data_IF_949506880176
#
_entry.id   IF_949506880176
#
_cell.length_a   1.000
_cell.length_b   1.000
_cell.length_c   1.000
_cell.angle_alpha   90.00
_cell.angle_beta   90.00
_cell.angle_gamma   90.00
#
_symmetry.space_group_name_H-M   'P 1'
#
loop_
_entity.id
_entity.type
_entity.pdbx_description
1 polymer ?
#
# COMPACT_ATOMS: atom_id res chain seq x y z
N UNK A 1 -13.03 -19.32 0.17
CA UNK A 1 -13.39 -18.50 1.20
C UNK A 1 -13.39 -17.43 1.23
N UNK A 2 -14.90 -16.49 0.62
CA UNK A 2 -14.73 -15.18 0.87
C UNK A 2 -14.94 -14.78 2.38
N UNK A 3 -13.94 -14.23 2.61
CA UNK A 3 -14.03 -13.78 4.22
C UNK A 3 -14.34 -12.05 4.00
N UNK A 4 -16.15 -11.70 4.10
CA UNK A 4 -16.35 -10.69 4.59
C UNK A 4 -15.89 -9.84 5.69
N UNK A 5 -14.98 -9.28 5.83
CA UNK A 5 -14.78 -7.89 6.71
C UNK A 5 -15.28 -7.21 6.80
N UNK A 6 -16.20 -7.01 7.57
CA UNK A 6 -16.51 -5.78 7.68
C UNK A 6 -16.43 -4.33 8.79
N UNK A 7 -14.70 -4.52 8.81
CA UNK A 7 -14.48 -3.69 9.62
C UNK A 7 -13.24 -3.34 8.71
N UNK A 8 -13.53 -1.81 8.40
CA UNK A 8 -12.88 -0.59 7.94
C UNK A 8 -11.26 -0.61 7.76
N UNK A 9 -10.61 -1.99 7.00
CA UNK A 9 -8.99 -2.04 7.48
C UNK A 9 -8.63 -1.07 6.75
N UNK A 10 -7.65 0.14 6.93
CA UNK A 10 -6.82 0.94 6.36
C UNK A 10 -5.76 -0.12 6.49
N UNK A 11 -4.59 -0.34 5.05
CA UNK A 11 -3.66 -0.20 4.61
C UNK A 11 -3.53 -1.90 4.80
N UNK A 12 -2.12 -2.49 5.58
CA UNK A 12 -1.97 -3.49 5.09
C UNK A 12 -2.06 -4.87 6.16
N UNK A 13 -3.23 -4.81 7.41
CA UNK A 13 -3.35 -5.05 7.91
C UNK A 13 -4.34 -6.41 7.96
N UNK A 14 -4.82 -6.08 6.73
CA UNK A 14 -5.99 -7.59 6.22
C UNK A 14 -4.97 -8.30 4.82
N UNK A 15 -4.16 -8.15 4.42
CA UNK A 15 -3.31 -8.39 3.76
C UNK A 15 -2.37 -9.22 4.51
N UNK A 16 -1.74 -8.80 5.91
CA UNK A 16 -0.85 -9.25 6.44
C UNK A 16 -1.29 -10.33 7.78
N UNK A 17 -2.69 -10.15 7.75
CA UNK A 17 -3.90 -11.54 8.19
C UNK A 17 -4.21 -12.62 7.63
N UNK A 18 -4.24 -12.22 6.25
CA UNK A 18 -4.35 -13.35 4.42
C UNK A 18 -3.00 -14.03 4.90
N UNK A 19 -1.94 -13.28 4.51
CA UNK A 19 -0.06 -14.17 5.11
C UNK A 19 0.23 -14.95 6.28
N UNK A 20 -0.58 -15.06 7.12
CA UNK A 20 -0.39 -15.37 8.77
C UNK A 20 0.85 -14.84 9.18
N UNK A 21 0.65 -13.31 9.08
CA UNK A 21 1.40 -12.15 9.96
C UNK A 21 1.74 -12.45 11.44
N UNK A 22 2.75 -11.93 12.19
CA UNK A 22 2.62 -11.92 13.44
C UNK A 22 3.03 -10.34 13.24
N UNK A 23 1.56 -9.41 14.26
CA UNK A 23 1.62 -7.93 14.53
C UNK A 23 2.63 -7.60 15.93
N UNK A 24 3.24 -6.98 15.45
CA UNK A 24 4.00 -5.81 16.85
C UNK A 24 3.50 -4.04 16.32
N UNK A 25 3.55 -3.64 17.77
CA UNK A 25 3.13 -2.53 17.57
C UNK A 25 4.07 -1.68 18.51
N UNK A 26 4.41 -0.44 17.61
CA UNK A 26 5.25 0.92 18.30
C UNK A 26 4.97 1.91 18.46
N UNK A 27 4.22 2.90 19.10
CA UNK A 27 3.26 4.06 18.88
C UNK A 27 2.43 3.68 17.98
N UNK A 28 2.95 4.51 16.67
CA UNK A 28 1.76 4.48 15.58
C UNK A 28 2.08 4.03 14.49
N UNK A 29 2.99 3.07 14.78
CA UNK A 29 3.84 2.00 13.92
C UNK A 29 3.26 0.50 14.04
N UNK A 30 2.82 0.17 13.04
CA UNK A 30 2.25 -1.24 13.03
C UNK A 30 3.12 -2.34 12.44
N UNK A 31 3.80 -3.19 12.69
CA UNK A 31 4.52 -4.44 12.12
C UNK A 31 4.23 -5.44 11.82
N UNK A 32 4.11 -5.89 10.79
CA UNK A 32 3.40 -7.30 10.46
C UNK A 32 4.75 -7.84 10.13
N UNK A 33 5.76 -9.21 10.86
CA UNK A 33 6.43 -9.92 10.18
C UNK A 33 5.73 -11.50 9.73
N UNK A 34 6.64 -11.67 8.44
CA UNK A 34 6.01 -12.55 7.65
C UNK A 34 6.74 -13.76 8.43
N UNK A 35 6.00 -15.18 8.64
CA UNK A 35 6.88 -16.45 8.50
C UNK A 35 7.77 -16.76 7.70
N UNK A 36 9.03 -17.44 8.24
CA UNK A 36 10.47 -18.02 7.42
C UNK A 36 10.10 -17.76 6.20
N UNK A 37 8.83 -18.70 6.30
CA UNK A 37 8.64 -19.90 4.57
C UNK A 37 8.32 -17.94 3.39
N UNK A 38 8.06 -17.27 3.81
CA UNK A 38 8.06 -15.89 2.97
C UNK A 38 9.54 -15.03 3.01
N UNK A 39 9.97 -14.95 3.74
CA UNK A 39 11.51 -14.00 3.89
C UNK A 39 11.86 -14.45 2.22
N UNK A 40 12.22 -12.94 2.34
CA UNK A 40 13.29 -12.79 1.18
C UNK A 40 14.57 -12.86 1.19
N UNK A 41 15.12 -14.31 0.67
CA UNK A 41 16.53 -14.53 0.21
C UNK A 41 17.41 -13.81 -0.05
N UNK A 42 17.08 -13.21 -0.77
CA UNK A 42 18.25 -11.87 -1.30
C UNK A 42 18.45 -11.00 -0.71
N UNK A 43 18.40 -10.63 0.61
CA UNK A 43 18.97 -9.82 1.55
C UNK A 43 19.61 -10.92 2.67
N UNK A 44 21.03 -10.27 2.77
CA UNK A 44 21.87 -10.39 4.06
C UNK A 44 21.44 -9.98 5.01
N UNK A 45 20.25 -8.87 5.43
CA UNK A 45 19.47 -8.56 6.51
C UNK A 45 19.20 -10.12 6.89
N UNK A 46 19.09 -10.41 8.21
CA UNK A 46 18.10 -11.48 8.85
C UNK A 46 17.10 -11.13 9.14
N UNK A 47 16.22 -9.92 8.97
CA UNK A 47 14.82 -9.53 9.32
C UNK A 47 14.11 -10.43 8.16
N UNK A 48 13.15 -11.06 8.28
CA UNK A 48 12.33 -11.49 7.61
C UNK A 48 11.73 -10.88 6.96
N UNK A 49 10.68 -10.93 5.84
CA UNK A 49 9.37 -10.09 5.24
C UNK A 49 8.74 -9.50 5.84
N UNK A 50 8.56 -8.11 5.49
CA UNK A 50 7.21 -7.36 7.04
C UNK A 50 6.61 -6.37 5.89
N UNK A 51 5.40 -6.17 6.89
CA UNK A 51 4.70 -5.04 6.04
C UNK A 51 4.71 -4.20 7.34
N UNK A 52 4.62 -2.85 7.39
CA UNK A 52 4.94 -1.49 7.75
C UNK A 52 3.73 -0.69 8.01
N UNK A 53 2.90 -0.54 8.51
CA UNK A 53 2.08 0.94 8.46
C UNK A 53 2.44 1.77 9.42
N UNK A 54 2.00 3.21 9.29
CA UNK A 54 2.18 3.79 9.77
C UNK A 54 0.47 5.05 9.83
N UNK A 55 0.13 5.20 10.78
CA UNK A 55 -0.85 5.97 10.82
C UNK A 55 -1.11 7.77 10.96
N UNK A 56 -0.53 8.59 10.33
CA UNK A 56 0.33 9.76 10.96
C UNK A 56 -1.44 10.65 11.21
N UNK A 57 -2.31 10.50 10.49
CA UNK A 57 -3.45 11.30 10.75
C UNK A 57 -4.85 10.40 10.46
N UNK A 58 -5.75 10.74 11.13
CA UNK A 58 -7.31 9.90 10.71
C UNK A 58 -7.31 9.88 8.85
N UNK A 59 -7.60 9.11 8.75
CA UNK A 59 -7.78 8.79 6.93
C UNK A 59 -6.25 8.49 6.41
N UNK A 60 -5.52 9.10 7.03
CA UNK A 60 -3.84 8.91 6.23
C UNK A 60 -3.15 7.86 6.51
N UNK A 61 -2.69 6.55 5.48
CA UNK A 61 -2.03 5.67 6.12
C UNK A 61 -0.46 5.96 5.41
N UNK A 62 0.42 5.41 5.48
CA UNK A 62 1.69 5.20 4.77
C UNK A 62 2.07 4.08 5.19
N UNK A 63 2.27 3.24 4.31
CA UNK A 63 3.10 1.96 4.55
C UNK A 63 4.42 1.49 3.54
N UNK A 64 4.86 0.33 4.18
CA UNK A 64 6.03 -0.27 3.20
C UNK A 64 6.18 -1.36 3.46
N UNK A 65 6.13 -2.28 2.32
CA UNK A 65 6.12 -3.41 2.34
C UNK A 65 7.77 -4.65 1.79
N UNK A 66 7.96 -5.22 2.19
CA UNK A 66 9.32 -5.84 1.53
C UNK A 66 9.03 -7.60 1.84
N UNK A 67 8.47 -8.72 1.13
CA UNK A 67 8.64 -10.12 1.28
C UNK A 67 8.56 -10.62 0.26
N UNK A 68 8.52 -11.84 0.03
CA UNK A 68 8.30 -12.96 -0.75
C UNK A 68 7.05 -14.21 -0.44
N UNK A 69 6.49 -14.60 -1.94
CA UNK A 69 5.38 -15.14 -1.49
C UNK A 69 5.85 -17.04 -2.25
N UNK A 70 5.86 -17.65 -1.35
CA UNK A 70 6.07 -19.25 -2.46
C UNK A 70 5.03 -19.75 -3.54
N UNK A 71 3.85 -19.38 -2.98
CA UNK A 71 2.60 -19.52 -4.03
C UNK A 71 1.86 -18.29 -4.73
N UNK A 72 1.21 -18.14 -5.70
CA UNK A 72 0.37 -16.91 -6.01
C UNK A 72 -0.67 -16.42 -4.61
N UNK A 73 -0.61 -15.42 -4.56
CA UNK A 73 -1.27 -15.08 -3.54
C UNK A 73 -2.42 -14.31 -4.17
N UNK A 74 -3.79 -14.60 -3.99
CA UNK A 74 -4.75 -13.52 -4.20
C UNK A 74 -5.20 -13.38 -2.61
N UNK A 75 -5.39 -11.78 -2.99
CA UNK A 75 -6.36 -10.88 -1.55
C UNK A 75 -7.18 -10.03 -2.25
N UNK A 76 -8.41 -10.00 -1.29
CA UNK A 76 -9.17 -9.67 -1.77
C UNK A 76 -9.75 -8.09 -0.98
N UNK A 77 -9.72 -7.07 -1.34
CA UNK A 77 -9.69 -5.95 -0.62
C UNK A 77 -10.58 -4.63 -0.72
N UNK A 78 -11.57 -3.76 -0.23
CA UNK A 78 -12.45 -2.91 0.09
C UNK A 78 -11.74 -1.33 0.37
N UNK A 79 -12.18 -0.45 0.54
CA UNK A 79 -11.78 0.82 1.14
C UNK A 79 -12.86 1.60 0.91
N UNK A 80 -13.80 1.82 2.30
CA UNK A 80 -14.87 2.64 1.94
C UNK A 80 -14.70 3.64 3.05
N UNK A 81 -15.38 5.02 2.81
CA UNK A 81 -16.23 4.99 1.76
C UNK A 81 -15.25 5.13 0.27
N UNK A 82 -14.03 6.16 -0.02
CA UNK A 82 -13.77 6.32 -0.74
C UNK A 82 -11.82 6.48 -0.73
N UNK A 83 -11.11 6.20 -1.87
CA UNK A 83 -10.06 6.04 -1.08
C UNK A 83 -8.71 6.23 -2.58
N UNK A 84 -7.34 7.08 -2.12
CA UNK A 84 -6.53 6.90 -3.08
C UNK A 84 -5.66 6.55 -2.76
N UNK A 85 -5.03 5.18 -3.16
CA UNK A 85 -4.11 4.48 -3.05
C UNK A 85 -2.70 5.32 -4.09
N UNK A 86 -1.87 5.63 -3.79
CA UNK A 86 -0.38 6.10 -4.52
C UNK A 86 0.41 4.87 -3.78
N UNK A 87 1.04 4.29 -4.71
CA UNK A 87 2.53 3.08 -4.50
C UNK A 87 3.47 3.16 -5.49
N UNK A 88 4.57 3.64 -4.86
CA UNK A 88 6.24 3.20 -5.37
C UNK A 88 5.76 1.79 -5.38
N UNK A 89 6.36 1.14 -6.45
CA UNK A 89 6.40 -0.22 -6.69
C UNK A 89 8.31 -0.15 -7.08
N UNK A 90 9.22 -0.65 -6.09
CA UNK A 90 10.67 -1.05 -6.99
C UNK A 90 11.10 -2.42 -7.29
N UNK A 91 10.18 -3.40 -6.45
CA UNK A 91 10.13 -4.76 -7.47
C UNK A 91 9.00 -5.58 -6.92
N UNK A 92 8.52 -6.48 -8.03
CA UNK A 92 7.58 -7.28 -7.53
C UNK A 92 6.50 -7.74 -9.22
N UNK A 93 6.41 -8.81 -8.65
CA UNK A 93 4.98 -9.45 -9.76
C UNK A 93 3.38 -9.10 -8.85
N UNK A 94 3.16 -8.04 -9.09
CA UNK A 94 1.85 -7.35 -8.87
C UNK A 94 0.79 -6.97 -9.36
N UNK A 95 -0.36 -7.53 -10.02
CA UNK A 95 -1.48 -6.98 -10.21
C UNK A 95 -2.51 -6.89 -10.02
N UNK A 96 -3.32 -5.84 -10.06
CA UNK A 96 -4.62 -5.35 -9.45
C UNK A 96 -5.74 -5.59 -10.81
N UNK A 97 -6.99 -6.38 -10.02
CA UNK A 97 -7.99 -6.87 -10.76
C UNK A 97 -9.17 -5.82 -10.11
N UNK A 98 -10.19 -4.66 -10.81
CA UNK A 98 -10.94 -3.97 -10.65
C UNK A 98 -11.90 -4.43 -11.07
N UNK A 99 -13.17 -4.99 -10.48
CA UNK A 99 -14.82 -4.60 -11.24
C UNK A 99 -14.83 -4.24 -12.49
N UNK A 100 -14.93 -5.08 -13.48
CA UNK A 100 -15.28 -4.49 -14.93
C UNK A 100 -14.03 -3.36 -15.47
N UNK A 101 -12.57 -4.15 -14.94
CA UNK A 101 -11.88 -3.56 -15.85
C UNK A 101 -10.80 -4.63 -16.17
N UNK A 102 -9.66 -4.08 -17.03
CA UNK A 102 -8.61 -5.34 -17.56
C UNK A 102 -7.74 -5.26 -16.16
N UNK A 103 -7.15 -6.44 -16.00
CA UNK A 103 -6.04 -6.45 -15.19
C UNK A 103 -5.12 -6.00 -15.49
N UNK A 104 -4.64 -5.37 -14.50
CA UNK A 104 -3.63 -4.07 -14.47
C UNK A 104 -2.22 -4.87 -13.46
N UNK A 105 -1.23 -4.81 -14.30
CA UNK A 105 0.36 -5.37 -13.53
C UNK A 105 0.95 -3.70 -13.34
N UNK A 106 1.15 -3.77 -12.04
CA UNK A 106 1.82 -2.90 -11.63
C UNK A 106 3.37 -3.08 -11.82
N UNK A 107 3.99 -2.41 -12.64
CA UNK A 107 5.15 -2.48 -13.14
C UNK A 107 6.00 -1.56 -12.20
N UNK A 108 7.62 -1.67 -12.39
CA UNK A 108 8.04 -0.50 -11.58
C UNK A 108 7.78 0.77 -11.59
N UNK A 109 7.89 1.77 -10.58
CA UNK A 109 7.38 3.14 -10.68
C UNK A 109 6.08 3.36 -9.91
N UNK A 110 5.75 4.54 -10.20
CA UNK A 110 4.47 4.92 -9.18
C UNK A 110 3.24 4.67 -9.69
N UNK A 111 2.42 4.08 -9.16
CA UNK A 111 0.58 3.79 -9.88
C UNK A 111 -0.03 4.71 -8.53
N UNK A 112 -1.38 5.14 -9.67
CA UNK A 112 -2.57 6.26 -8.59
C UNK A 112 -3.67 4.69 -8.69
N UNK A 113 -4.37 4.71 -7.74
CA UNK A 113 -5.54 3.24 -7.74
C UNK A 113 -6.56 4.38 -6.90
N UNK A 114 -7.29 4.27 -7.39
CA UNK A 114 -8.77 5.18 -6.83
C UNK A 114 -9.77 4.02 -6.34
N UNK A 115 -9.81 3.77 -5.11
CA UNK A 115 -11.20 2.89 -4.62
C UNK A 115 -12.27 3.60 -4.23
N UNK A 116 -13.54 3.01 -4.59
CA UNK A 116 -14.84 4.07 -4.28
C UNK A 116 -15.58 3.18 -3.66
N UNK A 117 -15.45 1.64 -2.18
CA UNK A 117 -16.21 0.92 -1.71
C UNK A 117 -16.86 -0.15 -2.78
N UNK A 118 -16.02 -0.26 -3.87
CA UNK A 118 -15.17 -1.43 -4.32
C UNK A 118 -14.92 -2.65 -3.98
N UNK A 119 -15.18 -4.26 -4.26
CA UNK A 119 -14.14 -5.07 -3.64
C UNK A 119 -13.03 -4.93 -4.99
N UNK A 120 -11.81 -4.95 -4.56
CA UNK A 120 -10.46 -5.12 -5.75
C UNK A 120 -9.38 -6.24 -5.17
N UNK A 121 -8.83 -6.86 -6.26
CA UNK A 121 -8.39 -8.07 -6.13
C UNK A 121 -6.66 -7.23 -6.17
N UNK A 122 -6.03 -7.76 -5.22
CA UNK A 122 -4.75 -7.85 -5.48
C UNK A 122 -3.72 -9.34 -5.97
N UNK A 123 -3.12 -9.44 -6.50
CA UNK A 123 -2.46 -10.96 -7.18
C UNK A 123 -0.86 -10.57 -6.89
N UNK A 124 -0.36 -11.25 -6.08
CA UNK A 124 0.74 -11.06 -5.77
C UNK A 124 1.86 -12.59 -6.35
N UNK A 125 2.62 -12.22 -7.53
CA UNK A 125 3.00 -13.59 -7.73
C UNK A 125 3.79 -14.27 -6.89
N UNK A 126 4.60 -15.68 -7.36
CA UNK A 126 5.05 -16.65 -6.47
C UNK A 126 6.67 -16.20 -6.78
N UNK A 127 7.58 -16.70 -6.04
CA UNK A 127 8.44 -16.54 -6.27
C UNK A 127 10.09 -15.37 -6.82
N UNK A 128 9.57 -13.80 -6.18
CA UNK A 128 9.71 -12.76 -6.88
C UNK A 128 9.58 -11.93 -5.32
N UNK A 129 10.39 -11.72 -5.20
CA UNK A 129 10.81 -10.49 -4.11
C UNK A 129 9.96 -9.30 -4.29
N UNK A 130 8.77 -8.77 -3.33
CA UNK A 130 8.01 -7.82 -3.70
C UNK A 130 8.25 -6.59 -2.67
N UNK A 131 8.59 -5.15 -3.39
CA UNK A 131 8.89 -4.31 -2.38
C UNK A 131 7.96 -3.07 -2.84
N UNK A 132 7.29 -2.47 -1.95
CA UNK A 132 6.66 -1.11 -2.06
C UNK A 132 6.86 -0.10 -1.06
N UNK A 133 6.28 1.19 -1.40
CA UNK A 133 6.24 2.01 -0.47
C UNK A 133 4.51 2.99 -1.27
N UNK A 134 4.19 2.94 0.01
CA UNK A 134 2.62 2.94 -0.81
C UNK A 134 1.78 4.87 0.47
N UNK A 135 1.12 5.51 -0.11
CA UNK A 135 0.45 6.20 1.05
C UNK A 135 -1.22 5.74 0.32
N UNK A 136 -2.18 5.61 1.08
CA UNK A 136 -3.51 5.65 1.44
C UNK A 136 -4.39 6.72 1.78
N UNK A 137 -5.11 7.58 1.09
CA UNK A 137 -5.37 8.97 1.61
C UNK A 137 -7.12 8.53 1.24
N UNK A 138 -7.82 8.74 2.44
CA UNK A 138 -8.98 8.60 2.50
C UNK A 138 -9.75 9.93 2.43
N UNK A 139 -11.38 9.92 2.38
CA UNK A 139 -12.15 10.67 2.12
C UNK A 139 -11.93 11.89 3.94
N UNK A 140 -12.05 11.17 4.80
CA UNK A 140 -11.61 11.67 6.52
C UNK A 140 -10.42 13.06 5.86
N UNK A 141 -9.78 12.57 5.44
CA UNK A 141 -8.38 13.78 5.35
C UNK A 141 -7.93 14.50 4.38
N UNK A 142 -8.69 14.09 3.61
CA UNK A 142 -9.13 14.98 2.01
C UNK A 142 -9.95 16.06 2.44
N UNK A 143 -10.73 15.80 3.23
CA UNK A 143 -12.09 16.58 4.02
C UNK A 143 -11.35 17.69 5.17
N UNK A 144 -10.40 17.37 5.49
CA UNK A 144 -9.91 17.76 6.87
C UNK A 144 -8.65 18.79 5.76
N UNK A 145 -7.94 18.54 5.01
CA UNK A 145 -6.68 19.08 4.69
C UNK A 145 -6.74 19.49 2.87
N UNK A 146 -7.75 19.41 2.53
CA UNK A 146 -7.68 19.86 1.17
C UNK A 146 -8.88 20.82 1.31
N UNK A 147 -8.41 22.32 1.25
CA UNK A 147 -9.18 23.68 1.65
C UNK A 147 -9.35 23.80 -0.26
N UNK A 148 -10.96 24.37 -0.16
CA UNK A 148 -11.24 24.86 -1.91
C UNK A 148 -10.88 26.17 -2.31
N UNK A 149 -9.82 26.49 -1.24
CA UNK A 149 -8.98 28.13 -1.35
C UNK A 149 -7.90 27.86 -2.41
N UNK A 150 -7.54 26.33 -2.22
CA UNK A 150 -6.08 26.36 -2.87
C UNK A 150 -6.64 25.52 -4.33
N UNK A 151 -7.40 25.04 -4.31
CA UNK A 151 -8.30 24.88 -5.82
C UNK A 151 -9.29 25.59 -6.31
N UNK A 152 -8.91 26.16 -7.37
CA UNK A 152 -10.04 27.09 -8.04
C UNK A 152 -11.27 25.99 -8.14
N UNK A 153 -12.18 25.72 -6.77
CA UNK A 153 -13.28 25.28 -7.03
C UNK A 153 -13.14 23.49 -6.34
N UNK A 154 -13.90 22.91 -5.70
CA UNK A 154 -14.13 22.01 -5.01
C UNK A 154 -13.35 20.92 -5.83
N UNK A 155 -12.12 20.03 -4.94
CA UNK A 155 -10.97 19.06 -5.77
C UNK A 155 -12.15 17.88 -6.12
N UNK A 156 -12.44 18.05 -7.70
CA UNK A 156 -12.82 16.36 -7.98
C UNK A 156 -12.03 15.64 -8.55
N UNK A 157 -12.06 14.71 -7.46
CA UNK A 157 -11.21 13.69 -7.34
C UNK A 157 -11.36 12.61 -8.49
N UNK A 158 -12.48 12.74 -9.36
CA UNK A 158 -13.00 12.57 -10.81
C UNK A 158 -12.25 13.06 -12.18
N UNK A 159 -11.79 14.66 -11.83
CA UNK A 159 -10.87 15.25 -12.66
C UNK A 159 -9.73 14.58 -12.41
N UNK A 160 -8.94 14.39 -10.98
CA UNK A 160 -7.85 13.91 -10.68
C UNK A 160 -7.72 12.84 -11.40
N UNK A 161 -8.60 11.83 -11.81
CA UNK A 161 -8.80 10.71 -12.19
C UNK A 161 -8.52 9.88 -13.99
N UNK A 162 -9.11 11.29 -14.53
CA UNK A 162 -8.36 11.18 -16.26
C UNK A 162 -7.42 11.46 -16.08
N UNK A 163 -6.02 11.86 -15.36
CA UNK A 163 -4.87 11.57 -15.12
C UNK A 163 -4.24 10.38 -14.91
N UNK A 164 -5.12 9.03 -14.78
CA UNK A 164 -4.59 7.71 -14.80
C UNK A 164 -3.53 7.67 -15.56
N UNK A 165 -3.80 7.89 -17.50
CA UNK A 165 -3.15 7.63 -18.11
C UNK A 165 -1.66 8.16 -18.52
N UNK A 166 -1.46 9.21 -17.30
CA UNK A 166 -0.01 9.81 -17.10
C UNK A 166 0.71 8.72 -16.39
N UNK A 167 2.32 8.98 -16.89
CA UNK A 167 3.27 8.39 -16.30
C UNK A 167 3.62 8.98 -14.58
N UNK A 168 3.13 8.98 -13.38
CA UNK A 168 3.62 9.79 -12.25
C UNK A 168 4.93 10.24 -11.76
N UNK A 169 5.93 9.04 -12.56
CA UNK A 169 7.59 8.54 -12.47
C UNK A 169 8.15 10.61 -12.26
N UNK A 170 7.72 11.29 -11.73
CA UNK A 170 7.94 13.00 -11.50
C UNK A 170 9.24 13.10 -10.75
N UNK A 171 10.27 13.40 -11.38
CA UNK A 171 10.96 13.57 -10.53
C UNK A 171 10.78 13.89 -8.59
N UNK A 172 10.04 15.08 -8.35
CA UNK A 172 9.75 15.28 -7.36
C UNK A 172 9.27 14.21 -6.54
N UNK A 173 8.20 13.47 -6.96
CA UNK A 173 7.85 12.52 -6.77
C UNK A 173 8.34 10.99 -6.38
N UNK A 174 9.18 10.93 -7.31
CA UNK A 174 10.17 9.72 -7.00
C UNK A 174 11.03 10.48 -5.39
N UNK A 175 11.77 11.06 -5.05
CA UNK A 175 12.12 11.75 -4.27
C UNK A 175 11.65 12.14 -2.89
N UNK A 176 9.96 12.20 -2.86
CA UNK A 176 9.21 11.74 -2.11
C UNK A 176 8.94 10.72 -1.44
N UNK A 177 8.47 9.96 -2.58
CA UNK A 177 8.76 8.27 -2.03
C UNK A 177 9.86 7.88 -1.82
N UNK A 178 11.06 8.13 -2.28
CA UNK A 178 12.28 7.74 -0.88
C UNK A 178 12.70 8.11 -0.05
N UNK A 179 12.36 9.14 0.53
CA UNK A 179 12.38 9.77 1.91
C UNK A 179 11.06 9.21 2.71
N UNK A 180 9.48 9.03 2.11
CA UNK A 180 9.29 8.22 2.89
C UNK A 180 9.40 6.86 3.13
N UNK A 181 10.02 5.99 2.16
CA UNK A 181 10.56 4.88 2.58
C UNK A 181 11.70 4.66 3.52
N UNK A 182 12.71 5.77 3.30
CA UNK A 182 13.65 5.99 4.35
C UNK A 182 12.92 6.28 5.88
N UNK A 183 12.52 6.81 6.01
CA UNK A 183 11.71 7.06 6.94
C UNK A 183 10.58 6.25 7.98
N UNK A 184 9.88 5.24 7.21
CA UNK A 184 9.39 4.30 7.41
C UNK A 184 10.07 3.10 7.80
N UNK A 185 11.67 2.49 7.07
CA UNK A 185 12.36 1.62 7.21
C UNK A 185 13.15 1.84 8.43
N UNK A 186 13.61 3.24 8.80
CA UNK A 186 14.12 4.00 9.87
C UNK A 186 13.49 3.43 11.30
N UNK A 187 12.01 3.28 11.33
CA UNK A 187 11.62 2.85 12.63
C UNK A 187 11.36 1.29 12.54
N UNK A 188 11.36 0.94 11.31
CA UNK A 188 11.89 -0.88 11.42
C UNK A 188 12.35 -1.51 11.96
N UNK A 189 13.90 -0.52 11.79
CA UNK A 189 15.23 -0.76 12.18
C UNK A 189 15.38 -0.76 13.85
N UNK A 190 14.98 0.69 14.01
CA UNK A 190 14.77 0.69 16.15
C UNK A 190 14.33 -0.21 17.15
N UNK A 191 13.13 -1.21 15.95
CA UNK A 191 12.78 -2.19 16.80
C UNK A 191 13.23 -3.74 16.86
N UNK A 192 14.07 -4.03 15.82
CA UNK A 192 15.11 -5.07 15.41
C UNK A 192 15.89 -5.54 16.22
N UNK A 193 16.48 -4.43 16.91
CA UNK A 193 17.81 -3.98 17.38
C UNK A 193 17.22 -4.17 19.59
#
# INVERSE_FOLDING_TARGET
MIVETNEYRLGSSGLAKHLGCKETRDGDAHIYCLPPAYNDYYTSDRSGGYLLDTHPSPGLVASYARFMVKEVVTYSYGVVPMGVWICSVERGNITVIEPGKKARRLRRGIHILVHRGQTVKLVIGADEPVWWTSVLVCDDFLAAHVRGDLIDGPFQLEEALHWQSQHYNTPDLVVVFEQLKYALRGEARMQAA
#
